data_IF_723699911420
#
_entry.id   IF_723699911420
#
_cell.length_a   1.000
_cell.length_b   1.000
_cell.length_c   1.000
_cell.angle_alpha   90.00
_cell.angle_beta   90.00
_cell.angle_gamma   90.00
#
_symmetry.space_group_name_H-M   'P 1'
#
loop_
_entity.id
_entity.type
_entity.pdbx_description
1 polymer ?
#
# COMPACT_ATOMS: atom_id res chain seq x y z
N UNK A 1 5.75 24.00 5.20
CA UNK A 1 6.63 23.58 6.02
C UNK A 1 5.79 23.87 7.62
N UNK A 2 6.49 22.78 8.78
CA UNK A 2 7.20 22.99 9.46
C UNK A 2 8.05 24.36 9.76
N UNK A 3 7.47 25.28 10.63
CA UNK A 3 9.06 26.25 10.46
C UNK A 3 9.80 26.34 11.13
N UNK A 4 10.59 25.08 10.95
CA UNK A 4 11.99 24.59 10.79
C UNK A 4 12.97 25.28 10.42
N UNK A 5 14.08 26.31 11.68
CA UNK A 5 14.81 26.92 11.81
C UNK A 5 16.13 26.40 11.28
N UNK A 6 17.38 26.78 10.34
CA UNK A 6 18.81 26.15 10.45
C UNK A 6 19.05 25.87 11.94
N UNK A 7 18.68 27.02 12.28
CA UNK A 7 19.50 27.14 14.12
C UNK A 7 18.93 26.04 15.31
N UNK A 8 17.72 25.14 14.69
CA UNK A 8 16.65 25.07 15.92
C UNK A 8 17.48 23.08 16.51
N UNK A 9 17.39 23.00 17.50
CA UNK A 9 18.43 22.21 18.37
C UNK A 9 17.38 21.27 19.68
N UNK A 10 16.66 20.47 18.86
CA UNK A 10 16.67 19.78 17.70
C UNK A 10 15.61 20.98 16.75
N UNK A 11 15.69 20.87 15.60
CA UNK A 11 14.60 20.81 14.63
C UNK A 11 13.23 19.92 15.00
N UNK A 12 12.28 20.23 14.61
CA UNK A 12 11.24 19.09 14.74
C UNK A 12 11.02 18.18 14.03
N UNK A 13 11.00 18.14 12.88
CA UNK A 13 11.23 17.70 11.47
C UNK A 13 12.25 16.66 11.30
N UNK A 14 11.90 15.63 10.82
CA UNK A 14 13.20 14.27 10.34
C UNK A 14 14.21 14.59 9.16
N UNK A 15 13.41 15.72 8.09
CA UNK A 15 14.05 16.29 6.98
C UNK A 15 15.35 17.36 7.13
N UNK A 16 14.57 18.02 8.66
CA UNK A 16 15.29 18.83 8.89
C UNK A 16 16.19 18.80 9.75
N UNK A 17 16.20 17.62 10.52
CA UNK A 17 17.61 17.39 11.37
C UNK A 17 18.48 16.53 10.43
N UNK A 18 18.09 15.59 9.35
CA UNK A 18 18.65 15.02 8.39
C UNK A 18 19.41 16.22 7.49
N UNK A 19 18.97 17.20 7.28
CA UNK A 19 19.48 18.31 6.45
C UNK A 19 20.67 18.62 7.10
N UNK A 20 20.18 19.09 8.45
CA UNK A 20 21.26 20.00 9.60
C UNK A 20 22.54 18.62 9.31
N UNK A 21 22.45 17.72 9.67
CA UNK A 21 23.07 16.41 10.15
C UNK A 21 24.14 16.70 9.08
N UNK A 22 23.88 15.93 7.49
CA UNK A 22 24.77 16.15 6.42
C UNK A 22 25.21 17.76 5.98
N UNK A 23 24.70 18.86 6.90
CA UNK A 23 25.54 19.93 6.30
C UNK A 23 26.54 20.22 7.36
N UNK A 24 26.71 19.39 8.30
CA UNK A 24 27.91 19.34 9.69
C UNK A 24 28.73 18.67 8.96
N UNK A 25 28.25 17.53 8.53
CA UNK A 25 29.28 16.29 8.37
C UNK A 25 30.29 17.11 6.65
N UNK A 26 29.43 17.38 5.98
CA UNK A 26 29.93 17.99 4.61
C UNK A 26 31.30 19.75 4.94
N UNK A 27 30.28 20.04 6.09
CA UNK A 27 31.28 21.02 6.43
C UNK A 27 32.37 20.51 7.17
N UNK A 28 32.19 19.48 7.79
CA UNK A 28 33.73 18.73 8.87
C UNK A 28 34.66 18.05 7.60
N UNK A 29 33.50 17.32 6.61
CA UNK A 29 34.74 16.73 5.45
C UNK A 29 35.02 17.36 4.46
N UNK A 30 34.98 19.10 5.03
CA UNK A 30 35.16 19.29 3.17
C UNK A 30 34.55 19.17 2.00
N UNK A 31 33.14 18.71 1.98
CA UNK A 31 32.68 17.92 1.20
C UNK A 31 33.15 17.17 0.01
N UNK A 32 34.26 16.28 0.65
CA UNK A 32 34.97 15.17 0.29
C UNK A 32 33.04 13.77 -0.14
N UNK A 33 33.95 13.78 -1.44
CA UNK A 33 32.75 12.46 -2.50
C UNK A 33 32.97 11.10 -1.63
N UNK A 34 33.83 10.42 -1.26
CA UNK A 34 34.06 9.66 -0.61
C UNK A 34 33.52 9.61 1.27
N UNK A 35 33.04 10.69 1.02
CA UNK A 35 32.50 10.40 2.87
C UNK A 35 30.16 10.81 2.66
N UNK A 36 29.89 10.76 1.49
CA UNK A 36 28.49 10.63 1.89
C UNK A 36 27.85 9.53 2.48
N UNK A 37 26.21 9.09 2.30
CA UNK A 37 26.02 8.40 3.07
C UNK A 37 24.70 7.79 1.91
N UNK A 38 24.93 6.72 1.92
CA UNK A 38 23.42 5.78 1.95
C UNK A 38 22.27 5.83 3.03
N UNK A 39 21.06 6.63 2.08
CA UNK A 39 20.26 7.02 3.18
C UNK A 39 19.01 6.29 2.45
N UNK A 40 18.16 4.99 3.55
CA UNK A 40 17.42 3.93 3.08
C UNK A 40 15.98 4.40 3.76
N UNK A 41 15.20 5.32 3.57
CA UNK A 41 13.72 5.69 4.06
C UNK A 41 13.04 4.23 4.38
N UNK A 42 12.40 3.97 5.11
CA UNK A 42 11.30 2.77 5.28
C UNK A 42 9.68 3.20 5.57
N UNK A 43 9.87 4.18 5.49
CA UNK A 43 8.41 4.78 5.46
C UNK A 43 6.79 5.00 4.13
N UNK A 44 6.04 4.56 4.38
CA UNK A 44 5.10 4.18 3.69
C UNK A 44 4.78 5.30 2.81
N UNK A 45 5.68 5.78 2.05
CA UNK A 45 5.33 7.09 1.31
C UNK A 45 5.63 6.76 -0.13
N UNK A 46 5.31 7.32 -1.46
CA UNK A 46 5.52 6.47 -2.74
C UNK A 46 6.88 7.24 -3.07
N UNK A 47 7.76 6.24 -3.82
CA UNK A 47 9.29 6.94 -4.15
C UNK A 47 9.76 7.96 -2.65
N UNK A 48 9.93 7.41 -1.62
CA UNK A 48 10.12 7.66 -0.17
C UNK A 48 11.41 8.19 -0.01
N UNK A 49 12.88 7.55 -0.94
CA UNK A 49 13.76 8.26 -1.34
C UNK A 49 13.65 9.38 -1.77
N UNK A 50 13.43 9.55 -3.16
CA UNK A 50 13.19 10.60 -3.90
C UNK A 50 12.48 11.76 -3.15
N UNK A 51 11.16 11.02 -2.21
CA UNK A 51 10.65 12.55 -1.49
C UNK A 51 11.17 13.11 -0.34
N UNK A 52 11.99 12.22 0.26
CA UNK A 52 13.21 12.31 1.12
C UNK A 52 14.36 13.46 0.28
N UNK A 53 14.76 12.67 -0.46
CA UNK A 53 15.99 13.54 -0.99
C UNK A 53 15.17 15.32 -1.35
N UNK A 54 13.80 15.34 -2.19
CA UNK A 54 13.34 16.50 -2.37
C UNK A 54 13.32 17.53 -0.97
N UNK A 55 12.93 16.77 0.06
CA UNK A 55 12.65 17.95 1.00
C UNK A 55 13.94 18.22 2.12
N UNK A 56 14.72 17.46 2.11
CA UNK A 56 16.24 18.01 1.60
C UNK A 56 16.72 19.04 1.10
N UNK A 57 16.54 18.98 -0.25
CA UNK A 57 17.06 19.57 -1.28
C UNK A 57 16.03 21.18 -0.74
N UNK A 58 15.29 21.31 -0.71
CA UNK A 58 14.22 22.30 -0.26
C UNK A 58 14.28 23.03 1.22
N UNK A 59 14.98 22.26 2.05
CA UNK A 59 15.74 22.99 3.60
C UNK A 59 17.33 23.33 3.11
N UNK A 60 17.58 23.03 1.86
CA UNK A 60 18.71 23.42 1.90
C UNK A 60 18.83 24.75 1.42
N UNK A 61 17.85 24.94 0.46
CA UNK A 61 17.66 26.15 -0.48
C UNK A 61 16.64 27.27 0.78
N UNK A 62 15.75 26.66 1.13
CA UNK A 62 15.45 27.68 2.23
C UNK A 62 16.45 28.02 3.60
N UNK A 63 17.54 27.42 3.92
CA UNK A 63 18.35 27.56 4.43
C UNK A 63 19.55 28.42 4.10
N UNK A 64 19.35 28.63 2.70
CA UNK A 64 20.20 29.51 1.83
C UNK A 64 22.00 28.80 2.17
N UNK A 65 22.01 27.25 2.32
CA UNK A 65 23.65 26.44 2.46
C UNK A 65 24.13 26.99 0.89
N UNK A 66 24.99 26.59 1.02
CA UNK A 66 26.48 26.80 0.06
C UNK A 66 25.91 25.93 -1.32
N UNK A 67 25.75 26.50 -2.42
CA UNK A 67 25.95 24.98 -3.39
C UNK A 67 26.53 23.88 -3.54
N UNK A 68 27.55 24.55 -3.07
CA UNK A 68 28.69 22.67 -3.03
C UNK A 68 28.08 22.03 -2.41
N UNK A 69 27.06 22.01 -1.21
CA UNK A 69 26.34 21.12 -0.80
C UNK A 69 25.34 20.50 -0.82
N UNK A 70 24.88 21.66 -2.01
CA UNK A 70 23.79 20.66 -2.78
C UNK A 70 24.49 19.66 -4.01
N UNK A 71 25.44 20.13 -4.72
CA UNK A 71 26.32 20.03 -5.48
C UNK A 71 26.72 18.13 -4.79
N UNK A 72 27.15 18.46 -3.41
CA UNK A 72 27.88 17.15 -2.87
C UNK A 72 26.59 16.04 -1.98
N UNK A 73 25.47 16.70 -2.03
CA UNK A 73 24.05 15.98 -1.93
C UNK A 73 23.99 14.95 -3.06
N UNK A 74 23.79 15.49 -3.89
CA UNK A 74 23.67 14.46 -5.38
C UNK A 74 24.95 13.86 -5.61
N UNK A 75 25.96 14.11 -5.83
CA UNK A 75 27.50 13.21 -5.96
C UNK A 75 27.44 12.06 -4.81
N UNK A 76 27.49 12.41 -3.73
CA UNK A 76 27.91 12.00 -3.04
C UNK A 76 27.00 10.84 -2.05
N UNK A 77 25.67 11.29 -2.24
CA UNK A 77 25.05 10.36 -0.94
C UNK A 77 23.94 9.60 -2.24
N UNK A 78 23.31 8.90 -1.91
CA UNK A 78 22.29 7.81 -2.00
C UNK A 78 20.83 8.26 -1.44
N UNK A 79 20.06 8.30 -1.97
CA UNK A 79 18.55 8.10 -1.53
C UNK A 79 17.93 6.64 -1.76
N UNK A 80 17.68 6.16 -1.19
CA UNK A 80 17.26 4.61 -2.25
C UNK A 80 15.96 4.37 -1.59
N UNK A 81 14.64 4.78 -2.73
CA UNK A 81 13.25 4.28 -2.37
C UNK A 81 13.13 3.05 -2.32
N UNK A 82 12.54 2.96 -1.11
CA UNK A 82 12.04 1.27 -0.91
C UNK A 82 10.58 0.80 -1.21
N UNK A 83 10.66 -0.54 -1.33
CA UNK A 83 9.13 -1.45 -0.72
C UNK A 83 9.41 -1.70 0.26
N UNK A 84 8.38 -1.58 1.63
CA UNK A 84 8.47 -2.85 3.09
C UNK A 84 7.22 -3.32 2.85
N UNK A 85 7.44 -4.43 3.33
CA UNK A 85 6.40 -5.51 3.72
C UNK A 85 6.32 -6.39 4.95
N UNK A 86 5.49 -6.44 5.64
CA UNK A 86 5.56 -7.11 6.60
C UNK A 86 4.50 -6.75 7.72
N UNK A 87 3.57 -7.47 7.92
CA UNK A 87 2.67 -6.72 8.93
C UNK A 87 2.72 -7.44 10.34
N UNK A 88 3.24 -6.38 10.94
CA UNK A 88 3.08 -5.96 12.29
C UNK A 88 2.09 -5.24 13.00
N UNK A 89 1.96 -6.30 14.48
CA UNK A 89 0.45 -6.17 14.77
C UNK A 89 1.28 -5.35 16.38
N UNK A 90 1.96 -5.09 16.58
CA UNK A 90 2.46 -4.52 17.85
C UNK A 90 2.29 -5.28 18.94
N UNK A 91 2.84 -4.48 20.04
CA UNK A 91 2.67 -5.55 21.31
C UNK A 91 1.78 -6.27 21.86
N UNK A 92 1.90 -7.63 21.83
CA UNK A 92 0.95 -8.47 21.94
C UNK A 92 -0.12 -8.46 23.36
N UNK A 93 -0.46 -7.53 23.34
CA UNK A 93 -2.09 -7.21 25.23
C UNK A 93 -2.27 -8.98 25.64
N UNK A 94 -2.51 -9.01 24.47
CA UNK A 94 -3.48 -10.65 25.25
C UNK A 94 -2.79 -11.76 25.30
N UNK A 95 -1.52 -11.85 24.91
CA UNK A 95 -1.24 -12.91 24.85
C UNK A 95 0.53 -12.85 25.53
N UNK A 96 0.86 -11.41 26.32
CA UNK A 96 1.99 -11.54 26.64
C UNK A 96 1.91 -11.91 28.01
N UNK A 97 1.17 -12.56 28.78
CA UNK A 97 1.73 -12.85 30.18
C UNK A 97 1.93 -14.42 30.17
N UNK A 98 1.27 -14.77 29.30
CA UNK A 98 1.49 -16.51 28.43
C UNK A 98 2.88 -16.41 27.67
N UNK A 99 3.28 -15.67 26.82
CA UNK A 99 4.74 -15.74 26.37
C UNK A 99 5.89 -15.33 26.82
N UNK A 100 5.50 -14.73 28.24
CA UNK A 100 6.56 -14.03 29.26
C UNK A 100 6.59 -15.19 30.39
N UNK A 101 6.16 -16.05 30.29
CA UNK A 101 5.89 -16.95 30.95
C UNK A 101 6.50 -18.93 30.22
N UNK A 102 6.52 -18.42 29.24
CA UNK A 102 7.29 -19.75 28.14
C UNK A 102 8.27 -19.23 27.64
N UNK A 103 8.62 -17.90 27.60
CA UNK A 103 10.35 -17.16 27.51
C UNK A 103 11.03 -17.22 28.73
N UNK A 104 10.60 -17.17 30.03
CA UNK A 104 11.47 -16.88 31.21
C UNK A 104 12.07 -15.48 31.92
N UNK A 105 11.19 -14.55 30.52
CA UNK A 105 11.56 -13.12 31.37
C UNK A 105 10.61 -12.11 30.56
N UNK A 106 10.48 -10.71 31.55
CA UNK A 106 9.74 -9.51 31.29
C UNK A 106 9.94 -9.25 30.19
N UNK A 107 9.45 -8.93 29.43
CA UNK A 107 10.46 -7.89 28.05
C UNK A 107 8.99 -7.00 27.55
N UNK A 108 9.29 -5.46 28.41
CA UNK A 108 8.29 -4.57 27.54
C UNK A 108 8.10 -4.07 26.00
N UNK A 109 9.42 -4.75 26.11
CA UNK A 109 9.32 -4.14 23.89
C UNK A 109 8.71 -5.33 23.23
N UNK A 110 8.15 -6.35 23.40
CA UNK A 110 7.94 -7.10 22.72
C UNK A 110 6.92 -7.12 21.65
N UNK A 111 6.87 -7.79 20.48
CA UNK A 111 6.25 -6.98 19.23
C UNK A 111 6.33 -8.00 18.46
N UNK A 112 4.87 -8.46 17.98
CA UNK A 112 4.35 -9.50 16.89
C UNK A 112 4.56 -9.25 15.73
N UNK A 113 4.84 -10.03 14.80
CA UNK A 113 4.60 -9.94 12.85
C UNK A 113 4.57 -11.20 12.72
N UNK A 114 3.61 -11.07 11.99
CA UNK A 114 4.05 -12.48 10.56
C UNK A 114 5.30 -13.29 10.44
N UNK A 115 5.35 -14.09 9.92
CA UNK A 115 7.19 -14.41 9.41
C UNK A 115 7.22 -13.81 8.17
N UNK A 116 6.62 -13.59 6.91
CA UNK A 116 6.32 -13.45 5.58
C UNK A 116 7.38 -11.90 6.31
N UNK A 117 8.46 -11.42 5.47
CA UNK A 117 8.90 -10.13 5.15
C UNK A 117 9.38 -10.05 3.66
N UNK A 118 9.15 -8.96 2.84
CA UNK A 118 10.11 -8.41 1.60
C UNK A 118 10.38 -6.88 1.83
N UNK A 119 11.48 -6.65 1.27
CA UNK A 119 12.69 -5.68 1.81
C UNK A 119 12.93 -5.39 0.15
N UNK A 120 12.49 -4.67 -0.67
CA UNK A 120 13.16 -4.03 -2.18
C UNK A 120 13.72 -2.66 -2.20
N UNK A 121 14.64 -2.53 -2.36
CA UNK A 121 15.48 -1.48 -2.15
C UNK A 121 15.81 -0.89 -3.54
N UNK A 122 15.31 0.32 -4.63
CA UNK A 122 15.85 1.24 -5.42
C UNK A 122 17.46 1.05 -5.37
N UNK A 123 18.24 1.44 -5.86
CA UNK A 123 19.96 1.68 -5.78
C UNK A 123 21.03 1.02 -6.06
N UNK A 124 21.69 1.63 -5.68
CA UNK A 124 23.55 1.07 -6.44
C UNK A 124 23.56 -0.31 -6.44
N UNK A 125 24.01 -1.28 -7.16
CA UNK A 125 23.94 -2.77 -6.58
C UNK A 125 25.34 -3.11 -5.63
N UNK A 126 25.83 -2.11 -5.49
CA UNK A 126 26.94 -2.06 -4.49
C UNK A 126 26.46 -2.34 -2.96
N UNK A 127 25.22 -1.70 -2.95
CA UNK A 127 24.28 -2.19 -1.62
C UNK A 127 24.21 -3.41 -1.29
N UNK A 128 24.07 -4.47 -2.12
CA UNK A 128 24.24 -5.74 -1.72
C UNK A 128 25.47 -6.18 -0.68
N UNK A 129 26.66 -5.50 -1.11
CA UNK A 129 27.55 -5.68 -0.23
C UNK A 129 27.80 -5.10 0.88
N UNK A 130 27.47 -3.86 0.66
CA UNK A 130 27.38 -2.47 2.17
C UNK A 130 26.21 -3.51 3.23
N UNK A 131 25.34 -4.06 2.51
CA UNK A 131 24.60 -4.45 3.34
C UNK A 131 24.73 -5.99 3.97
N UNK A 132 25.73 -6.70 3.19
CA UNK A 132 26.33 -8.13 3.37
C UNK A 132 24.71 -9.29 2.98
N UNK A 133 24.41 -8.76 1.79
CA UNK A 133 23.23 -9.55 1.52
C UNK A 133 23.89 -11.27 0.71
N UNK A 134 25.01 -11.26 0.42
CA UNK A 134 25.17 -12.55 -0.10
C UNK A 134 25.79 -13.61 1.02
N UNK A 135 25.55 -13.19 2.13
CA UNK A 135 25.90 -14.29 3.40
C UNK A 135 25.07 -14.57 3.70
N UNK A 136 23.51 -14.64 3.64
CA UNK A 136 22.61 -14.70 4.58
C UNK A 136 21.17 -14.68 2.83
N UNK A 137 20.12 -15.61 2.72
CA UNK A 137 18.87 -16.01 1.76
C UNK A 137 17.69 -15.17 2.15
N UNK A 138 18.20 -13.71 2.54
CA UNK A 138 17.50 -12.76 3.34
C UNK A 138 16.11 -12.41 1.94
N UNK A 139 14.88 -11.77 2.03
CA UNK A 139 13.99 -11.25 1.43
C UNK A 139 14.52 -9.86 1.27
N UNK A 140 15.52 -9.46 0.78
CA UNK A 140 15.82 -8.63 0.10
C UNK A 140 16.26 -7.82 -1.18
N UNK A 141 15.54 -7.17 -1.92
CA UNK A 141 15.96 -6.85 -3.20
C UNK A 141 16.53 -5.87 -3.83
N UNK A 142 17.82 -5.68 -4.23
CA UNK A 142 18.57 -4.64 -5.17
C UNK A 142 17.98 -4.24 -6.01
N UNK A 143 17.07 -3.04 -6.73
CA UNK A 143 16.67 -3.13 -8.11
C UNK A 143 17.34 -1.90 -8.56
N UNK A 144 17.25 -1.97 -9.81
CA UNK A 144 17.36 -0.35 -10.66
C UNK A 144 16.13 0.18 -10.71
N UNK A 145 15.00 -0.21 -10.79
CA UNK A 145 13.89 -0.05 -10.88
C UNK A 145 12.53 -0.80 -9.96
N UNK A 146 11.54 0.27 -8.53
CA UNK A 146 10.90 -0.64 -7.79
C UNK A 146 9.95 -0.47 -8.04
N UNK A 147 9.63 -0.18 -9.33
CA UNK A 147 8.13 -0.23 -9.69
C UNK A 147 7.47 -1.24 -10.23
N UNK A 148 7.33 -2.02 -10.90
CA UNK A 148 7.18 -3.24 -11.34
C UNK A 148 6.83 -4.21 -9.18
N UNK A 149 7.52 -3.80 -8.81
CA UNK A 149 7.36 -4.76 -7.35
C UNK A 149 6.29 -3.68 -6.57
N UNK A 150 6.53 -2.68 -6.47
CA UNK A 150 5.06 -2.16 -5.89
C UNK A 150 3.76 -2.21 -6.91
N UNK A 151 3.63 -2.07 -7.84
CA UNK A 151 2.57 -2.76 -8.87
C UNK A 151 2.34 -4.13 -8.80
N UNK A 152 3.27 -4.86 -8.49
CA UNK A 152 2.64 -6.34 -7.90
C UNK A 152 2.14 -6.35 -6.55
N UNK A 153 2.69 -5.83 -5.64
CA UNK A 153 2.25 -6.04 -4.39
C UNK A 153 1.31 -5.23 -4.41
N UNK A 154 0.59 -4.04 -4.98
CA UNK A 154 -0.67 -3.39 -4.99
C UNK A 154 -1.73 -4.35 -5.83
N UNK A 155 -1.55 -5.12 -6.59
CA UNK A 155 -2.36 -5.59 -7.44
C UNK A 155 -2.57 -7.17 -7.01
N UNK A 156 -1.66 -7.89 -6.43
CA UNK A 156 -1.91 -9.09 -5.63
C UNK A 156 -2.19 -9.10 -4.50
N UNK A 157 -1.68 -8.32 -3.63
CA UNK A 157 -1.85 -8.32 -2.36
C UNK A 157 -2.48 -7.53 -1.70
N UNK A 158 -3.00 -6.24 -2.24
CA UNK A 158 -3.85 -5.39 -1.63
C UNK A 158 -4.86 -5.70 -2.78
N UNK A 159 -4.93 -5.68 -4.07
CA UNK A 159 -6.33 -5.88 -4.49
C UNK A 159 -7.10 -7.38 -4.40
N UNK A 160 -6.15 -8.47 -3.96
CA UNK A 160 -6.58 -9.41 -3.70
C UNK A 160 -7.53 -9.61 -1.95
N UNK A 161 -7.04 -8.57 -1.19
CA UNK A 161 -7.58 -8.08 0.29
C UNK A 161 -9.13 -7.21 -0.56
N UNK A 162 -8.83 -5.92 -1.16
CA UNK A 162 -10.27 -5.30 -2.20
C UNK A 162 -11.30 -6.39 -2.57
N UNK A 163 -10.58 -7.33 -3.67
CA UNK A 163 -11.87 -7.92 -4.18
C UNK A 163 -12.28 -8.63 -2.91
N UNK A 164 -11.69 -9.48 -1.87
CA UNK A 164 -12.34 -10.37 -0.77
C UNK A 164 -13.15 -9.60 -0.13
N UNK A 165 -13.00 -8.55 0.48
CA UNK A 165 -13.77 -8.46 1.48
C UNK A 165 -15.23 -7.86 1.47
N UNK A 166 -15.60 -7.21 0.64
CA UNK A 166 -17.29 -6.88 -0.07
C UNK A 166 -17.71 -8.87 -0.09
N UNK A 167 -17.03 -9.19 -0.87
CA UNK A 167 -17.56 -10.60 -0.77
C UNK A 167 -18.14 -11.33 -0.09
N UNK A 168 -16.57 -11.82 0.71
CA UNK A 168 -16.87 -12.39 2.30
C UNK A 168 -17.29 -11.69 3.20
N UNK A 169 -17.46 -10.44 3.39
CA UNK A 169 -18.36 -9.74 4.00
C UNK A 169 -19.64 -10.24 4.11
N UNK A 170 -20.38 -10.13 2.79
CA UNK A 170 -21.65 -10.32 2.78
C UNK A 170 -22.32 -11.87 2.56
N UNK A 171 -20.83 -12.81 2.25
CA UNK A 171 -21.05 -13.80 2.58
C UNK A 171 -21.53 -14.30 4.39
N UNK A 172 -21.61 -13.41 5.09
CA UNK A 172 -21.83 -13.60 6.03
C UNK A 172 -20.13 -13.68 7.12
N UNK A 173 -19.21 -13.79 6.48
CA UNK A 173 -17.75 -13.53 7.20
C UNK A 173 -17.35 -12.96 7.99
N UNK A 174 -16.42 -12.67 9.01
CA UNK A 174 -16.07 -11.29 9.71
C UNK A 174 -14.37 -11.49 9.52
N UNK A 175 -13.80 -12.90 9.10
CA UNK A 175 -12.27 -12.23 9.78
C UNK A 175 -11.75 -12.38 7.91
N UNK A 176 -10.50 -12.66 7.56
CA UNK A 176 -9.59 -12.59 6.33
C UNK A 176 -9.41 -14.18 6.60
N UNK A 177 -9.07 -14.86 7.57
CA UNK A 177 -9.35 -15.88 8.45
C UNK A 177 -9.86 -16.80 8.15
N UNK A 178 -10.98 -16.45 8.27
CA UNK A 178 -12.64 -17.30 8.15
C UNK A 178 -12.68 -17.45 6.67
N UNK A 179 -12.43 -16.39 5.92
CA UNK A 179 -12.75 -16.31 4.30
C UNK A 179 -12.09 -16.99 3.70
N UNK A 180 -10.41 -17.50 4.18
CA UNK A 180 -9.82 -18.34 3.54
C UNK A 180 -10.33 -19.83 4.13
N UNK A 181 -10.98 -19.64 5.00
CA UNK A 181 -11.44 -21.35 5.40
C UNK A 181 -12.55 -21.88 4.84
N UNK A 182 -13.55 -20.44 4.10
CA UNK A 182 -14.52 -20.81 3.44
C UNK A 182 -14.27 -21.57 2.04
N UNK A 183 -14.64 -22.57 1.45
CA UNK A 183 -14.03 -22.99 0.35
C UNK A 183 -14.54 -22.18 -1.00
N UNK A 184 -15.71 -21.76 -1.20
CA UNK A 184 -15.78 -20.57 -2.14
C UNK A 184 -15.39 -19.50 -2.03
N UNK A 185 -15.42 -18.97 -0.93
CA UNK A 185 -14.74 -17.25 -1.12
C UNK A 185 -13.04 -17.78 -1.11
N UNK A 186 -12.69 -18.98 -0.52
CA UNK A 186 -11.10 -18.82 -1.10
C UNK A 186 -11.09 -19.40 -2.41
N UNK A 187 -11.91 -20.48 -3.45
CA UNK A 187 -11.69 -20.45 -4.43
C UNK A 187 -12.10 -19.32 -5.47
N UNK A 188 -12.86 -18.41 -4.85
CA UNK A 188 -13.23 -17.03 -5.42
C UNK A 188 -11.61 -16.29 -5.42
N UNK A 189 -11.24 -15.85 -4.34
CA UNK A 189 -9.78 -15.10 -4.23
C UNK A 189 -8.91 -15.41 -4.98
N UNK A 190 -8.86 -16.75 -5.07
CA UNK A 190 -7.26 -18.11 -5.80
C UNK A 190 -7.52 -17.52 -7.29
N UNK A 191 -8.48 -17.56 -8.01
CA UNK A 191 -9.08 -17.47 -9.31
C UNK A 191 -9.20 -16.19 -9.58
N UNK A 192 -9.11 -14.83 -8.98
CA UNK A 192 -9.18 -14.10 -9.20
C UNK A 192 -7.26 -13.08 -9.14
N UNK A 193 -7.24 -14.02 -8.27
CA UNK A 193 -5.61 -13.51 -8.59
C UNK A 193 -5.05 -13.91 -9.81
N UNK A 194 -5.06 -15.68 -9.71
CA UNK A 194 -4.33 -16.11 -10.85
C UNK A 194 -4.72 -16.26 -12.29
N UNK A 195 -6.54 -15.97 -12.43
CA UNK A 195 -6.71 -16.06 -13.73
C UNK A 195 -7.06 -14.37 -14.23
N UNK A 196 -7.23 -13.62 -12.75
CA UNK A 196 -7.44 -11.72 -13.59
C UNK A 196 -6.34 -11.06 -13.14
N UNK A 197 -5.69 -11.24 -12.42
CA UNK A 197 -4.72 -10.24 -12.12
C UNK A 197 -3.62 -10.27 -12.50
N UNK A 198 -3.16 -11.63 -12.06
CA UNK A 198 -1.56 -12.39 -12.78
C UNK A 198 -1.28 -12.29 -14.26
N UNK A 199 -2.39 -12.36 -14.85
CA UNK A 199 -2.47 -12.59 -16.40
C UNK A 199 -1.58 -10.99 -16.89
N UNK A 200 -1.99 -9.88 -16.38
CA UNK A 200 -2.22 -8.93 -16.90
C UNK A 200 -1.11 -7.92 -16.33
N UNK A 201 -0.07 -8.17 -15.29
CA UNK A 201 1.11 -7.82 -14.78
C UNK A 201 2.41 -7.97 -15.35
N UNK A 202 3.26 -6.97 -15.32
CA UNK A 202 4.58 -7.13 -16.05
C UNK A 202 5.56 -7.53 -15.35
N UNK A 203 5.72 -8.57 -14.90
CA UNK A 203 6.59 -9.54 -14.30
C UNK A 203 6.61 -11.27 -14.83
N UNK A 204 7.66 -11.58 -14.53
CA UNK A 204 8.14 -12.95 -14.72
C UNK A 204 7.15 -13.99 -13.36
N UNK A 205 5.99 -14.55 -14.76
CA UNK A 205 5.21 -15.83 -14.13
C UNK A 205 5.21 -16.03 -12.88
N UNK A 206 6.46 -16.96 -12.72
CA UNK A 206 6.95 -17.79 -11.60
C UNK A 206 6.98 -17.02 -10.06
N UNK A 207 7.63 -15.98 -10.60
CA UNK A 207 8.11 -14.72 -9.90
C UNK A 207 6.67 -14.33 -8.99
N UNK A 208 5.41 -13.82 -9.79
CA UNK A 208 4.21 -13.24 -9.66
C UNK A 208 3.47 -14.51 -8.70
N UNK A 209 3.40 -15.75 -9.12
CA UNK A 209 2.98 -16.98 -8.90
C UNK A 209 3.62 -16.76 -7.26
N UNK A 210 4.90 -17.44 -7.18
CA UNK A 210 5.39 -17.23 -5.68
C UNK A 210 4.84 -16.34 -4.72
N UNK A 211 4.54 -15.14 -5.17
CA UNK A 211 4.36 -14.01 -4.75
C UNK A 211 2.76 -14.37 -4.02
N UNK A 212 2.41 -14.42 -4.98
CA UNK A 212 0.43 -14.92 -4.67
C UNK A 212 0.24 -16.16 -3.67
N UNK A 213 1.50 -17.16 -3.64
CA UNK A 213 1.47 -18.15 -2.76
C UNK A 213 1.53 -17.88 -1.39
N UNK A 214 2.47 -16.96 -1.25
CA UNK A 214 3.08 -16.21 -0.20
C UNK A 214 1.92 -15.52 0.10
N UNK A 215 1.21 -14.75 -0.30
CA UNK A 215 0.20 -13.97 0.20
C UNK A 215 -1.40 -14.89 0.75
N UNK A 216 -1.57 -15.88 -0.13
CA UNK A 216 -2.78 -17.06 -0.25
C UNK A 216 -2.16 -17.41 1.67
N UNK A 217 -0.91 -17.52 1.58
CA UNK A 217 -0.49 -18.49 2.82
C UNK A 217 -0.59 -17.63 4.26
N UNK A 218 -0.26 -16.05 3.64
CA UNK A 218 -0.72 -14.90 5.27
C UNK A 218 -1.78 -14.73 4.97
N UNK A 219 -2.33 -14.82 4.36
CA UNK A 219 -4.34 -14.96 4.69
C UNK A 219 -5.19 -16.35 5.48
N UNK A 220 -4.39 -16.96 5.46
CA UNK A 220 -4.57 -17.93 6.19
C UNK A 220 -3.93 -18.36 7.18
N UNK A 221 -3.12 -17.55 7.93
CA UNK A 221 -2.18 -17.24 8.86
C UNK A 221 -3.23 -16.91 10.63
N UNK A 222 -3.57 -18.69 11.09
CA UNK A 222 -4.01 -18.77 12.27
C UNK A 222 -4.00 -17.66 13.51
N UNK A 223 -2.69 -17.06 13.71
CA UNK A 223 -2.53 -16.36 14.56
C UNK A 223 -2.78 -14.79 14.42
N UNK A 224 -3.35 -14.36 12.68
CA UNK A 224 -3.55 -13.07 12.67
C UNK A 224 -5.19 -13.04 12.53
N UNK A 225 -6.05 -12.21 13.46
CA UNK A 225 -7.36 -11.88 13.39
C UNK A 225 -7.60 -10.60 12.76
N UNK A 226 -7.59 -10.70 11.61
CA UNK A 226 -7.70 -9.54 10.45
C UNK A 226 -9.32 -9.48 10.18
N UNK A 227 -9.70 -8.49 10.89
CA UNK A 227 -10.98 -7.86 10.46
C UNK A 227 -11.44 -7.41 9.40
N UNK A 228 -12.08 -7.86 8.76
CA UNK A 228 -12.94 -7.47 6.99
C UNK A 228 -13.39 -6.09 7.13
N UNK A 229 -13.98 -5.80 8.17
CA UNK A 229 -14.28 -4.18 8.35
C UNK A 229 -13.56 -2.98 8.55
N UNK A 230 -12.81 -3.71 9.06
CA UNK A 230 -10.98 -2.74 9.27
C UNK A 230 -10.31 -2.64 8.01
N UNK A 231 -10.17 -3.60 6.83
CA UNK A 231 -9.62 -3.87 5.85
C UNK A 231 -10.58 -3.21 4.73
N UNK A 232 -11.94 -2.69 4.79
CA UNK A 232 -13.11 -1.91 4.35
C UNK A 232 -12.84 -0.61 4.24
N UNK A 233 -12.17 -0.07 5.20
CA UNK A 233 -11.73 1.51 5.22
C UNK A 233 -11.58 2.26 4.03
N UNK A 234 -11.78 3.20 2.91
CA UNK A 234 -11.75 3.63 2.17
C UNK A 234 -12.19 3.30 0.90
N UNK A 235 -13.00 1.86 0.87
CA UNK A 235 -13.80 0.87 -0.10
C UNK A 235 -13.34 1.49 -1.44
N UNK A 236 -13.89 2.46 -1.79
CA UNK A 236 -13.66 3.00 -3.18
C UNK A 236 -12.25 3.66 -3.99
N UNK A 237 -11.59 4.18 -2.89
CA UNK A 237 -10.50 4.59 -3.21
C UNK A 237 -9.65 3.66 -3.13
N UNK A 238 -9.48 2.32 -2.73
CA UNK A 238 -8.95 1.33 -2.83
C UNK A 238 -9.25 0.56 -4.13
N UNK A 239 -10.44 0.17 -4.32
CA UNK A 239 -10.75 -0.25 -5.30
C UNK A 239 -10.33 0.51 -7.03
N UNK A 240 -10.70 2.10 -6.80
CA UNK A 240 -9.91 2.46 -7.99
C UNK A 240 -8.16 2.26 -8.52
N UNK A 241 -7.47 2.44 -7.26
CA UNK A 241 -6.24 2.41 -7.29
C UNK A 241 -5.56 0.85 -7.59
N UNK A 242 -6.73 -0.33 -6.82
CA UNK A 242 -6.21 -1.25 -6.92
C UNK A 242 -6.64 -2.36 -7.78
N UNK A 243 -7.90 -2.08 -8.00
CA UNK A 243 -8.39 -3.37 -8.56
C UNK A 243 -8.58 -2.65 -10.34
N UNK A 244 -9.28 -1.21 -10.08
CA UNK A 244 -9.96 -0.94 -11.54
C UNK A 244 -8.80 -1.35 -12.57
N UNK A 245 -7.00 -0.89 -12.66
CA UNK A 245 -6.40 -0.68 -13.47
C UNK A 245 -6.68 -2.35 -14.02
N UNK A 246 -6.29 -3.24 -13.13
CA UNK A 246 -6.34 -4.66 -13.54
C UNK A 246 -7.93 -5.23 -14.35
N UNK A 247 -8.98 -4.87 -14.22
CA UNK A 247 -9.85 -4.45 -14.35
C UNK A 247 -10.02 -4.57 -16.00
N UNK A 248 -9.69 -3.32 -16.06
CA UNK A 248 -8.91 -2.04 -17.38
C UNK A 248 -7.97 -3.08 -17.88
N UNK A 249 -7.06 -3.61 -18.05
CA UNK A 249 -5.93 -4.41 -18.42
C UNK A 249 -6.37 -5.70 -18.79
N UNK A 250 -7.41 -6.27 -17.94
CA UNK A 250 -8.12 -7.73 -18.17
C UNK A 250 -9.54 -7.05 -19.14
N UNK A 251 -9.78 -6.08 -19.64
CA UNK A 251 -10.49 -5.85 -20.36
C UNK A 251 -10.10 -5.72 -21.74
N UNK A 252 -9.31 -5.23 -21.70
CA UNK A 252 -8.58 -4.53 -23.07
C UNK A 252 -7.64 -5.95 -24.14
N UNK A 253 -7.23 -6.67 -22.70
CA UNK A 253 -6.38 -7.89 -23.65
C UNK A 253 -7.54 -9.13 -23.64
N UNK A 254 -8.60 -9.19 -23.26
CA UNK A 254 -9.47 -10.48 -23.28
C UNK A 254 -11.02 -9.90 -23.73
N UNK A 255 -11.15 -8.42 -24.79
CA UNK A 255 -12.15 -8.29 -24.83
C UNK A 255 -13.55 -8.25 -24.20
N UNK A 256 -13.49 -8.59 -22.75
CA UNK A 256 -14.58 -8.99 -21.62
C UNK A 256 -13.95 -8.67 -20.49
N UNK A 257 -14.66 -7.66 -19.71
CA UNK A 257 -14.21 -7.43 -18.36
C UNK A 257 -14.24 -8.92 -17.82
N UNK A 258 -12.98 -8.41 -16.43
CA UNK A 258 -13.06 -9.93 -15.88
C UNK A 258 -13.91 -10.12 -14.63
N UNK A 259 -14.72 -11.59 -14.84
CA UNK A 259 -15.96 -11.93 -14.19
C UNK A 259 -16.08 -11.59 -12.64
N UNK A 260 -14.93 -11.80 -12.22
CA UNK A 260 -14.99 -12.06 -9.93
C UNK A 260 -14.13 -10.42 -10.20
N UNK A 261 -13.53 -9.94 -10.65
CA UNK A 261 -12.82 -8.29 -10.11
C UNK A 261 -14.45 -7.42 -10.28
N UNK A 262 -15.16 -8.10 -11.25
CA UNK A 262 -16.47 -7.84 -11.81
C UNK A 262 -17.59 -7.50 -10.89
N UNK A 263 -17.22 -8.78 -10.27
CA UNK A 263 -18.05 -9.18 -9.31
C UNK A 263 -18.08 -8.58 -7.43
N UNK A 264 -16.27 -8.16 -7.10
CA UNK A 264 -15.90 -7.77 -6.64
C UNK A 264 -16.71 -6.12 -6.39
N UNK A 265 -16.44 -5.34 -7.54
CA UNK A 265 -17.51 -4.14 -7.94
C UNK A 265 -18.88 -4.23 -7.66
N UNK A 266 -19.50 -5.48 -7.69
CA UNK A 266 -20.68 -5.44 -7.28
C UNK A 266 -21.05 -5.63 -6.31
N UNK A 267 -20.40 -6.25 -5.23
CA UNK A 267 -20.19 -7.14 -4.03
C UNK A 267 -19.66 -5.99 -3.05
N UNK A 268 -18.93 -4.77 -3.52
CA UNK A 268 -18.38 -3.01 -3.35
C UNK A 268 -19.76 -2.24 -3.13
N UNK A 269 -20.41 -2.58 -4.20
CA UNK A 269 -21.89 -1.31 -4.38
C UNK A 269 -22.85 -1.60 -3.48
N UNK A 270 -23.00 -2.79 -3.18
CA UNK A 270 -24.03 -3.36 -2.26
C UNK A 270 -23.78 -3.69 -0.54
N UNK A 271 -22.07 -3.64 -0.37
CA UNK A 271 -21.68 -3.54 0.86
C UNK A 271 -21.57 -1.74 1.62
N UNK A 272 -21.70 -1.02 0.74
CA UNK A 272 -21.97 0.61 0.97
C UNK A 272 -23.54 0.40 1.24
N UNK A 273 -24.41 -0.24 0.96
CA UNK A 273 -25.70 -0.25 1.41
C UNK A 273 -25.48 0.12 3.22
N UNK A 274 -25.11 -0.69 3.69
CA UNK A 274 -25.00 -0.38 4.99
C UNK A 274 -25.45 -1.25 5.85
N UNK A 275 -25.95 -2.64 5.22
CA UNK A 275 -26.68 -3.16 6.30
C UNK A 275 -26.59 -4.65 5.56
N UNK A 276 -26.27 -5.48 6.83
CA UNK A 276 -26.28 -7.13 6.42
C UNK A 276 -27.49 -7.99 7.23
N UNK A 277 -28.11 -8.78 6.73
CA UNK A 277 -29.20 -9.80 7.37
C UNK A 277 -30.05 -8.53 8.32
N UNK A 278 -30.30 -7.75 7.70
CA UNK A 278 -31.24 -6.66 9.19
C UNK A 278 -30.22 -6.06 10.25
N UNK A 279 -29.05 -6.12 10.03
CA UNK A 279 -28.41 -5.10 10.67
C UNK A 279 -27.93 -4.23 10.04
N UNK A 280 -27.34 -3.00 10.56
CA UNK A 280 -26.43 -2.22 10.34
C UNK A 280 -24.77 -1.95 10.74
N UNK A 281 -24.57 -1.85 9.76
CA UNK A 281 -22.62 -1.76 9.97
C UNK A 281 -22.03 -0.10 9.54
N UNK A 282 -20.57 0.38 10.05
CA UNK A 282 -20.56 1.30 9.60
C UNK A 282 -19.71 1.10 8.29
N UNK A 283 -19.76 1.98 7.77
CA UNK A 283 -19.48 2.15 6.56
C UNK A 283 -18.06 3.46 6.43
N UNK A 284 -16.85 3.42 6.24
CA UNK A 284 -16.11 4.23 7.01
C UNK A 284 -15.27 4.36 5.10
N UNK A 285 -15.55 5.65 4.76
CA UNK A 285 -15.09 6.47 3.51
C UNK A 285 -15.13 7.65 3.71
N UNK A 286 -14.43 8.12 2.57
CA UNK A 286 -14.50 9.80 2.16
C UNK A 286 -15.96 10.38 2.49
N UNK A 287 -16.13 11.74 3.07
CA UNK A 287 -17.51 11.69 2.89
C UNK A 287 -18.63 12.01 1.76
N UNK A 288 -17.93 12.08 0.40
CA UNK A 288 -18.61 12.07 -1.09
C UNK A 288 -19.49 10.80 -1.18
N UNK A 289 -18.22 10.07 -0.80
CA UNK A 289 -18.92 8.25 -1.11
C UNK A 289 -20.02 7.91 0.02
N UNK A 290 -19.72 8.30 1.26
CA UNK A 290 -20.79 7.81 2.16
C UNK A 290 -22.01 8.19 1.88
N UNK A 291 -22.21 10.09 1.14
CA UNK A 291 -23.61 10.76 1.34
C UNK A 291 -23.87 10.44 -0.29
N UNK A 292 -23.34 10.16 -1.44
CA UNK A 292 -23.77 9.63 -2.38
C UNK A 292 -24.54 8.46 -2.59
N UNK A 293 -23.93 7.17 -1.45
CA UNK A 293 -24.02 5.89 -1.73
C UNK A 293 -25.50 5.77 -0.95
N UNK A 294 -25.59 6.61 0.45
CA UNK A 294 -26.21 7.04 1.32
C UNK A 294 -28.13 7.55 0.52
N UNK A 295 -27.49 8.53 -0.62
CA UNK A 295 -28.74 8.94 -1.25
C UNK A 295 -29.39 7.87 -1.87
N UNK A 296 -28.35 6.84 -3.02
CA UNK A 296 -28.83 6.17 -3.98
C UNK A 296 -29.15 4.42 -3.32
N UNK A 297 -28.87 4.48 -1.97
CA UNK A 297 -29.54 3.42 -1.69
C UNK A 297 -30.63 3.76 -0.74
N UNK A 298 -31.27 4.94 -0.10
CA UNK A 298 -32.91 5.60 0.07
C UNK A 298 -33.52 5.30 -1.28
N UNK A 299 -33.21 6.16 -2.37
CA UNK A 299 -33.92 6.39 -3.25
C UNK A 299 -34.10 4.77 -4.04
N UNK A 300 -33.40 3.92 -3.82
CA UNK A 300 -33.40 2.44 -4.09
C UNK A 300 -34.24 1.45 -3.63
N UNK A 301 -34.21 2.01 -2.11
CA UNK A 301 -35.49 1.44 -1.07
C UNK A 301 -36.74 1.98 -0.96
N UNK A 302 -36.97 3.05 -1.57
CA UNK A 302 -37.93 4.36 -2.03
C UNK A 302 -38.83 3.85 -3.34
N UNK A 303 -38.19 2.78 -3.92
CA UNK A 303 -38.71 2.61 -5.27
C UNK A 303 -38.76 3.39 -6.30
N UNK A 304 -38.12 4.82 -6.11
CA UNK A 304 -37.23 6.11 -6.79
C UNK A 304 -36.57 5.48 -7.99
N UNK A 305 -35.40 4.14 -7.82
CA UNK A 305 -34.65 4.25 -8.97
C UNK A 305 -34.48 2.86 -8.92
N UNK A 306 -34.12 2.05 -9.67
CA UNK A 306 -33.96 0.41 -9.85
C UNK A 306 -32.50 0.43 -9.76
N UNK A 307 -31.65 -0.89 -9.56
CA UNK A 307 -31.00 -1.49 -9.32
C UNK A 307 -29.52 -1.33 -10.27
N UNK A 308 -30.25 -1.47 -11.51
CA UNK A 308 -29.85 -1.08 -13.00
C UNK A 308 -29.05 0.71 -12.95
N UNK A 309 -30.23 1.68 -12.44
CA UNK A 309 -29.97 2.81 -12.75
C UNK A 309 -29.22 3.15 -11.51
N UNK A 310 -28.68 2.72 -10.32
CA UNK A 310 -27.96 2.56 -9.32
C UNK A 310 -26.60 2.46 -9.42
N UNK A 311 -27.01 1.42 -10.13
CA UNK A 311 -25.26 1.11 -10.69
C UNK A 311 -25.20 1.98 -11.88
N UNK A 312 -26.06 2.52 -13.14
CA UNK A 312 -25.12 3.59 -13.69
C UNK A 312 -24.80 4.64 -13.13
N UNK A 313 -25.24 5.00 -11.87
CA UNK A 313 -25.10 6.57 -11.49
C UNK A 313 -23.93 6.40 -10.93
N UNK A 314 -23.48 4.98 -9.99
CA UNK A 314 -21.93 4.73 -9.72
C UNK A 314 -21.57 4.70 -10.53
N UNK A 315 -21.27 3.95 -11.79
CA UNK A 315 -20.29 3.62 -13.12
C UNK A 315 -19.81 5.20 -13.54
N UNK A 316 -20.75 5.80 -13.52
CA UNK A 316 -20.71 7.25 -14.27
C UNK A 316 -19.63 8.72 -13.71
N UNK A 317 -19.46 8.10 -12.54
CA UNK A 317 -19.22 9.13 -12.00
C UNK A 317 -17.57 9.66 -12.27
N UNK A 318 -17.45 11.12 -12.22
CA UNK A 318 -16.51 11.19 -13.11
C UNK A 318 -15.12 11.95 -11.86
N UNK A 319 -15.80 12.44 -10.44
CA UNK A 319 -15.30 13.36 -10.12
C UNK A 319 -13.29 12.61 -9.56
N UNK A 320 -12.42 13.64 -9.74
CA UNK A 320 -10.93 13.17 -9.14
C UNK A 320 -11.24 12.67 -7.42
N UNK A 321 -10.88 11.60 -7.54
CA UNK A 321 -10.65 11.11 -6.02
C UNK A 321 -9.26 11.65 -5.58
N UNK A 322 -9.51 12.15 -4.23
CA UNK A 322 -8.30 12.62 -3.41
C UNK A 322 -6.98 12.43 -4.00
N UNK A 323 -6.35 13.54 -4.22
CA UNK A 323 -4.62 14.19 -4.60
C UNK A 323 -3.55 13.38 -4.33
N UNK A 324 -3.65 12.68 -5.91
CA UNK A 324 -1.52 12.08 -5.70
C UNK A 324 -1.09 12.58 -7.04
N UNK A 325 0.08 13.13 -7.23
CA UNK A 325 0.32 13.88 -8.00
C UNK A 325 -0.08 13.44 -9.26
N UNK A 326 -0.79 13.01 -9.80
CA UNK A 326 -0.73 13.15 -11.79
C UNK A 326 -2.41 13.44 -12.22
N UNK A 327 -2.48 14.59 -11.69
CA UNK A 327 -4.21 14.67 -12.54
C UNK A 327 -4.16 14.72 -14.12
N UNK A 328 -2.98 15.31 -14.77
CA UNK A 328 -2.83 15.88 -15.86
C UNK A 328 -2.71 15.12 -17.24
N UNK A 329 -2.58 13.62 -16.70
CA UNK A 329 -2.68 12.02 -17.95
C UNK A 329 -4.10 11.89 -18.31
N UNK A 330 -5.75 12.55 -17.45
CA UNK A 330 -6.79 12.02 -17.74
C UNK A 330 -7.68 12.76 -18.45
N UNK A 331 -7.24 14.18 -19.51
CA UNK A 331 -8.09 14.84 -20.48
C UNK A 331 -7.48 14.23 -21.66
N UNK A 332 -8.47 13.00 -22.30
CA UNK A 332 -8.08 12.20 -23.77
C UNK A 332 -8.87 11.12 -24.04
N UNK A 333 -9.99 10.85 -23.57
CA UNK A 333 -10.73 9.75 -25.02
C UNK A 333 -12.41 9.88 -24.33
N UNK A 334 -13.06 10.49 -24.52
CA UNK A 334 -14.57 10.16 -23.97
C UNK A 334 -14.98 10.25 -26.03
N UNK A 335 -15.33 9.19 -26.19
CA UNK A 335 -15.34 9.23 -27.78
C UNK A 335 -15.08 7.86 -28.64
N UNK A 336 -15.24 7.19 -28.23
CA UNK A 336 -15.77 6.35 -29.39
C UNK A 336 -16.55 5.02 -28.25
#
# INVERSE_FOLDING_TARGET
MPGDKFDDAPAVSYPAKLTRLLFERFSHFNGALDKGWIIIPCELIDYNGDALRELVLRYAQEWALPEAFIQWLDQANSFCSTLVDRIVTGYPRDEVAKLEEELGYHDGFLDTAEHFYLFVIQGPKSLATELRLDKYPLNVLIVDDIKPYKERKVAILNGAHTALVPVAFQAGLDTVGEAMNDAEICAFVEKAIYEEIIPVLDLPRDELESFASAVTGRFRNPYIKHQLLSIALNGMTKFRTRILPQLLAGQKANGTLPARLTFALAALIAFYRGERNGETYPVQDDAHWLERYQQLWSQHRDRVIGTQELVAIVLAEKEPLGAGPDASAWSGRAGC
#
